data_IF_067143333168
#
_entry.id   IF_067143333168
#
_cell.length_a   1.000
_cell.length_b   1.000
_cell.length_c   1.000
_cell.angle_alpha   90.00
_cell.angle_beta   90.00
_cell.angle_gamma   90.00
#
_symmetry.space_group_name_H-M   'P 1'
#
loop_
_entity.id
_entity.type
_entity.pdbx_description
1 polymer ?
#
# COMPACT_ATOMS: atom_id res chain seq x y z
N UNK A 1 5.48 24.21 57.84
CA UNK A 1 6.26 22.74 57.56
C UNK A 1 5.62 22.03 56.88
N UNK A 2 4.03 21.66 57.05
CA UNK A 2 3.25 20.61 56.25
C UNK A 2 2.98 20.66 54.57
N UNK A 3 3.27 21.80 54.51
CA UNK A 3 3.34 22.27 52.82
C UNK A 3 4.70 21.82 51.85
N UNK A 4 6.11 21.98 52.43
CA UNK A 4 7.04 21.57 51.84
C UNK A 4 6.82 19.75 51.72
N UNK A 5 6.44 18.89 53.12
CA UNK A 5 6.36 17.72 52.69
C UNK A 5 4.87 16.75 51.73
N UNK A 6 4.65 17.87 51.99
CA UNK A 6 3.27 17.95 50.84
C UNK A 6 3.43 17.91 49.53
N UNK A 7 4.32 18.88 48.89
CA UNK A 7 5.04 18.88 47.75
C UNK A 7 6.26 18.17 47.18
N UNK A 8 6.79 17.76 48.51
CA UNK A 8 7.70 16.35 48.11
C UNK A 8 6.93 15.05 47.99
N UNK A 9 6.07 14.74 48.51
CA UNK A 9 4.94 13.76 48.07
C UNK A 9 4.08 13.68 47.27
N UNK A 10 4.06 15.02 46.24
CA UNK A 10 3.56 14.78 45.15
C UNK A 10 4.56 15.05 44.04
N UNK A 11 5.59 15.48 44.17
CA UNK A 11 6.73 15.39 43.41
C UNK A 11 7.20 14.12 43.06
N UNK A 12 7.38 13.38 44.32
CA UNK A 12 7.78 11.92 44.09
C UNK A 12 6.64 10.91 43.63
N UNK A 13 5.11 11.17 43.27
CA UNK A 13 4.09 10.51 42.95
C UNK A 13 4.11 10.59 41.71
N UNK A 14 4.43 12.29 41.08
CA UNK A 14 4.80 12.45 39.34
C UNK A 14 6.09 11.46 38.80
N UNK A 15 6.87 11.34 39.93
CA UNK A 15 8.01 10.71 39.27
C UNK A 15 7.74 9.24 39.44
N UNK A 16 7.24 8.53 39.90
CA UNK A 16 6.71 7.26 40.02
C UNK A 16 5.81 6.73 38.95
N UNK A 17 5.34 8.00 38.66
CA UNK A 17 3.92 7.82 37.48
C UNK A 17 4.91 7.70 36.13
N UNK A 18 5.93 8.67 35.94
CA UNK A 18 6.31 8.76 34.96
C UNK A 18 7.61 7.75 34.50
N UNK A 19 8.02 7.14 36.00
CA UNK A 19 9.04 5.49 35.73
C UNK A 19 8.15 4.61 35.19
N UNK A 20 6.82 4.06 35.38
CA UNK A 20 5.87 3.50 34.81
C UNK A 20 5.43 3.69 33.26
N UNK A 21 5.28 4.99 33.13
CA UNK A 21 5.11 5.12 31.82
C UNK A 21 6.20 5.06 30.91
N UNK A 22 7.32 5.10 31.16
CA UNK A 22 8.95 4.88 30.46
C UNK A 22 8.64 3.07 30.61
N UNK A 23 8.79 2.44 31.65
CA UNK A 23 9.02 1.03 31.61
C UNK A 23 7.44 0.20 30.33
N UNK A 24 6.19 1.18 30.34
CA UNK A 24 5.26 0.67 28.94
C UNK A 24 6.02 1.04 27.85
N UNK A 25 6.47 2.02 27.30
CA UNK A 25 7.42 3.07 26.44
C UNK A 25 8.36 1.70 25.73
N UNK A 26 9.29 1.44 26.72
CA UNK A 26 10.06 0.47 26.50
C UNK A 26 9.67 -0.89 26.23
N UNK A 27 8.64 -1.70 26.51
CA UNK A 27 8.09 -3.14 26.61
C UNK A 27 7.45 -2.62 25.12
N UNK A 28 6.57 -1.48 24.66
CA UNK A 28 5.98 -1.22 23.45
C UNK A 28 7.27 -1.05 22.11
N UNK A 29 8.34 -0.52 22.52
CA UNK A 29 9.23 -0.34 21.79
C UNK A 29 10.34 -1.95 21.43
N UNK A 30 10.12 -2.37 22.50
CA UNK A 30 10.44 -3.72 22.45
C UNK A 30 10.08 -4.61 21.60
N UNK A 31 8.60 -4.24 21.44
CA UNK A 31 7.37 -5.17 20.45
C UNK A 31 8.48 -4.76 19.39
N UNK A 32 8.04 -4.04 18.65
CA UNK A 32 7.99 -3.42 17.62
C UNK A 32 9.64 -3.64 17.17
N UNK A 33 10.82 -3.30 17.57
CA UNK A 33 11.79 -3.73 17.34
C UNK A 33 11.69 -5.49 17.05
N UNK A 34 11.26 -6.20 17.64
CA UNK A 34 10.78 -7.51 17.72
C UNK A 34 10.34 -8.12 16.59
N UNK A 35 9.32 -7.44 16.33
CA UNK A 35 7.96 -7.16 14.81
C UNK A 35 9.59 -7.05 13.28
N UNK A 36 10.33 -5.72 13.30
CA UNK A 36 11.53 -5.24 12.72
C UNK A 36 12.11 -6.67 12.31
N UNK A 37 12.92 -7.31 13.72
CA UNK A 37 13.62 -7.94 13.73
C UNK A 37 13.09 -9.61 12.36
N UNK A 38 11.61 -9.75 12.92
CA UNK A 38 11.22 -10.81 12.18
C UNK A 38 10.49 -10.27 10.72
N UNK A 39 10.67 -9.07 10.59
CA UNK A 39 10.39 -8.56 8.82
C UNK A 39 11.89 -9.08 8.19
N UNK A 40 12.85 -8.36 8.95
CA UNK A 40 13.86 -8.57 8.41
C UNK A 40 14.47 -10.07 8.11
N UNK A 41 15.03 -10.46 9.02
CA UNK A 41 14.84 -12.35 8.83
C UNK A 41 13.98 -12.56 7.41
N UNK A 42 12.41 -12.50 7.21
CA UNK A 42 11.73 -13.19 6.59
C UNK A 42 11.72 -12.80 5.02
N UNK A 43 12.29 -11.02 4.91
CA UNK A 43 13.26 -10.39 3.58
C UNK A 43 14.34 -10.90 3.20
N UNK A 44 15.39 -11.36 4.37
CA UNK A 44 16.39 -11.78 3.95
C UNK A 44 16.26 -13.43 3.72
N UNK A 45 15.43 -14.24 3.84
CA UNK A 45 15.32 -15.22 3.85
C UNK A 45 14.73 -15.11 2.06
N UNK A 46 13.74 -14.66 2.07
CA UNK A 46 13.27 -14.49 0.52
C UNK A 46 14.26 -13.72 -0.72
N UNK A 47 15.05 -12.40 -0.24
CA UNK A 47 16.56 -12.44 -1.32
C UNK A 47 17.21 -13.45 -1.32
N UNK A 48 17.90 -14.50 -0.29
CA UNK A 48 18.63 -15.55 -0.20
C UNK A 48 17.66 -16.43 -1.71
N UNK A 49 16.47 -16.55 -1.41
CA UNK A 49 15.68 -17.90 -2.16
C UNK A 49 15.58 -17.30 -3.94
N UNK A 50 15.62 -15.86 -3.73
CA UNK A 50 15.37 -15.41 -5.22
C UNK A 50 17.06 -15.42 -5.78
N UNK A 51 18.05 -15.26 -4.69
CA UNK A 51 19.62 -15.32 -5.67
C UNK A 51 19.40 -17.09 -5.83
N UNK A 52 19.17 -17.92 -5.32
CA UNK A 52 19.46 -19.32 -5.19
C UNK A 52 18.71 -19.90 -6.59
N UNK A 53 17.30 -19.05 -7.21
CA UNK A 53 16.61 -19.27 -8.51
C UNK A 53 17.10 -18.31 -9.32
N UNK A 54 18.24 -18.06 -9.30
CA UNK A 54 18.50 -16.57 -10.63
C UNK A 54 19.88 -17.45 -10.40
N UNK A 55 20.52 -18.69 -9.65
CA UNK A 55 21.56 -19.18 -9.77
C UNK A 55 21.84 -20.53 -10.63
N UNK A 56 20.41 -21.21 -9.84
CA UNK A 56 19.53 -22.64 -10.05
C UNK A 56 19.48 -22.21 -12.16
N UNK A 57 18.94 -21.32 -12.13
CA UNK A 57 18.06 -21.30 -13.68
C UNK A 57 19.57 -20.60 -14.55
N UNK A 58 20.67 -20.41 -13.97
CA UNK A 58 22.02 -19.82 -14.46
C UNK A 58 22.58 -21.38 -15.21
N UNK A 59 22.45 -21.65 -13.97
CA UNK A 59 23.35 -23.42 -13.99
C UNK A 59 22.74 -24.25 -15.27
N UNK A 60 21.23 -24.14 -14.93
CA UNK A 60 20.38 -25.27 -15.44
C UNK A 60 20.36 -25.24 -17.13
N UNK A 61 20.58 -23.89 -17.73
CA UNK A 61 20.50 -23.99 -19.00
C UNK A 61 21.80 -24.40 -19.74
N UNK A 62 23.04 -25.39 -18.94
CA UNK A 62 24.23 -26.20 -19.67
C UNK A 62 24.15 -27.49 -19.00
N UNK A 63 23.13 -28.07 -19.16
CA UNK A 63 23.40 -30.12 -19.17
C UNK A 63 21.72 -30.44 -18.89
N UNK A 64 21.53 -31.00 -19.92
CA UNK A 64 20.93 -32.25 -19.87
C UNK A 64 21.75 -32.83 -20.84
N UNK A 65 21.48 -34.47 -20.87
CA UNK A 65 20.68 -35.83 -19.83
C UNK A 65 21.36 -36.98 -19.37
N UNK A 66 20.54 -36.83 -18.45
CA UNK A 66 21.10 -38.56 -18.12
C UNK A 66 19.53 -39.10 -16.92
N UNK A 67 19.02 -40.25 -17.40
CA UNK A 67 18.40 -40.91 -16.13
C UNK A 67 19.23 -42.03 -15.40
N UNK A 68 18.41 -42.31 -14.19
CA UNK A 68 18.83 -43.79 -13.74
C UNK A 68 17.88 -43.64 -12.07
N UNK A 69 16.79 -43.86 -12.61
CA UNK A 69 16.51 -45.70 -11.76
C UNK A 69 17.26 -46.49 -10.56
N UNK A 70 16.52 -46.62 -9.37
CA UNK A 70 16.25 -47.67 -8.77
C UNK A 70 15.68 -47.25 -7.11
N UNK A 71 15.19 -46.83 -6.60
CA UNK A 71 14.26 -48.21 -5.76
C UNK A 71 14.41 -48.53 -4.40
N UNK A 72 13.40 -47.89 -3.93
CA UNK A 72 12.58 -48.53 -2.54
C UNK A 72 12.78 -48.55 -1.22
N UNK A 73 12.46 -48.57 -0.29
CA UNK A 73 10.87 -49.05 0.66
C UNK A 73 10.76 -48.57 1.14
N UNK A 74 9.10 -48.23 0.76
CA UNK A 74 8.07 -48.87 1.17
C UNK A 74 7.79 -48.50 3.47
N UNK A 75 7.13 -47.92 3.82
CA UNK A 75 6.06 -48.80 4.80
C UNK A 75 4.81 -47.66 4.82
N UNK A 76 3.42 -48.56 4.28
CA UNK A 76 2.37 -47.98 4.06
C UNK A 76 1.24 -48.52 5.70
N UNK A 77 0.44 -47.83 5.24
CA UNK A 77 -0.65 -48.02 6.56
C UNK A 77 -1.87 -46.80 6.27
N UNK A 78 -2.64 -46.78 5.43
CA UNK A 78 -4.27 -47.15 5.10
C UNK A 78 -5.13 -46.31 4.94
N UNK A 79 -5.55 -45.77 4.40
CA UNK A 79 -6.90 -45.00 4.11
C UNK A 79 -7.95 -45.93 4.87
N UNK A 80 -9.45 -45.21 4.88
CA UNK A 80 -10.65 -45.59 3.68
C UNK A 80 -11.09 -44.04 3.55
N UNK A 81 -10.95 -43.87 2.30
CA UNK A 81 -12.25 -44.13 1.32
C UNK A 81 -13.57 -44.07 1.33
N UNK A 82 -14.13 -43.35 0.84
CA UNK A 82 -14.91 -43.09 0.13
C UNK A 82 -15.90 -42.36 -0.30
N UNK A 83 -15.56 -41.40 -1.75
CA UNK A 83 -16.38 -41.54 -3.07
C UNK A 83 -16.26 -41.16 -4.45
N UNK A 84 -15.95 -41.17 -5.75
CA UNK A 84 -15.52 -40.93 -6.57
C UNK A 84 -16.54 -40.23 -7.53
N UNK A 85 -16.47 -39.88 -8.63
CA UNK A 85 -17.10 -38.55 -9.84
C UNK A 85 -17.49 -39.24 -9.90
N UNK A 86 -18.44 -37.45 -10.16
CA UNK A 86 -19.38 -36.90 -11.54
C UNK A 86 -19.13 -35.85 -12.12
N UNK A 87 -18.32 -35.64 -13.78
CA UNK A 87 -18.33 -34.65 -14.03
C UNK A 87 -19.80 -33.57 -14.39
N UNK A 88 -19.90 -32.81 -14.25
CA UNK A 88 -20.65 -31.73 -15.22
C UNK A 88 -20.48 -30.07 -14.88
N UNK A 89 -19.84 -30.15 -15.82
CA UNK A 89 -19.47 -27.94 -16.88
C UNK A 89 -19.86 -27.28 -15.69
N UNK A 90 -19.59 -26.38 -16.00
CA UNK A 90 -20.03 -24.14 -15.65
C UNK A 90 -19.82 -24.02 -14.44
N UNK A 91 -19.20 -23.30 -13.92
CA UNK A 91 -19.46 -21.92 -14.49
C UNK A 91 -17.99 -20.99 -13.65
N UNK A 92 -17.54 -20.46 -14.22
CA UNK A 92 -16.90 -19.00 -14.00
C UNK A 92 -17.95 -17.80 -13.27
N UNK A 93 -17.32 -17.55 -12.09
CA UNK A 93 -17.70 -15.95 -12.29
C UNK A 93 -16.05 -15.23 -11.82
N UNK A 94 -15.23 -14.53 -12.42
CA UNK A 94 -15.49 -13.63 -13.10
C UNK A 94 -16.35 -12.26 -11.90
N UNK A 95 -15.90 -12.26 -11.25
CA UNK A 95 -16.03 -11.16 -10.29
C UNK A 95 -15.60 -9.53 -10.94
N UNK A 96 -16.22 -9.09 -12.19
CA UNK A 96 -16.17 -7.81 -12.35
C UNK A 96 -15.83 -6.62 -11.07
N UNK A 97 -14.59 -6.63 -11.42
CA UNK A 97 -14.92 -5.12 -10.31
C UNK A 97 -15.95 -3.63 -11.18
N UNK A 98 -16.90 -3.64 -9.59
CA UNK A 98 -17.73 -2.60 -9.79
C UNK A 98 -16.75 -1.36 -9.93
N UNK A 99 -17.23 -0.94 -11.29
CA UNK A 99 -16.98 0.45 -12.03
C UNK A 99 -17.78 1.76 -10.64
N UNK A 100 -17.03 1.76 -10.10
CA UNK A 100 -17.82 3.48 -9.32
C UNK A 100 -18.33 4.34 -10.35
N UNK A 101 -19.59 4.61 -9.96
CA UNK A 101 -20.56 5.50 -10.67
C UNK A 101 -19.86 7.11 -11.30
N UNK A 102 -19.38 6.45 -12.29
CA UNK A 102 -18.10 8.38 -12.94
C UNK A 102 -19.17 9.46 -13.49
N UNK A 103 -20.46 8.93 -13.60
CA UNK A 103 -21.54 9.52 -14.23
C UNK A 103 -21.77 11.27 -14.33
N UNK A 104 -21.12 11.10 -13.00
CA UNK A 104 -21.56 12.96 -12.17
C UNK A 104 -19.89 13.48 -12.53
N UNK A 105 -18.93 13.04 -13.36
CA UNK A 105 -17.29 13.81 -13.03
C UNK A 105 -17.78 13.86 -14.35
N UNK A 106 -17.64 15.71 -14.35
CA UNK A 106 -17.01 16.27 -15.82
C UNK A 106 -16.19 15.95 -16.87
N UNK A 107 -16.46 15.43 -17.97
CA UNK A 107 -16.05 15.16 -18.68
C UNK A 107 -15.10 16.55 -19.58
N UNK A 108 -13.61 16.51 -19.98
CA UNK A 108 -13.23 18.21 -20.16
C UNK A 108 -14.05 18.39 -21.91
N UNK A 109 -14.58 19.23 -21.71
CA UNK A 109 -15.58 20.04 -22.86
C UNK A 109 -14.42 20.18 -24.15
N UNK A 110 -12.93 20.76 -23.90
CA UNK A 110 -11.99 20.89 -24.75
C UNK A 110 -10.68 19.88 -24.74
N UNK A 111 -9.89 19.44 -25.73
CA UNK A 111 -9.16 17.97 -25.33
C UNK A 111 -7.79 18.96 -25.03
N UNK A 112 -6.88 18.55 -24.39
CA UNK A 112 -5.63 18.77 -23.99
C UNK A 112 -4.98 19.27 -24.94
N UNK A 113 -3.37 20.62 -24.69
CA UNK A 113 -3.11 20.92 -25.54
C UNK A 113 -2.36 19.68 -26.10
N UNK A 114 -1.53 19.58 -27.49
CA UNK A 114 -1.05 18.23 -28.11
C UNK A 114 0.64 19.15 -27.02
N UNK A 115 1.32 17.81 -26.42
CA UNK A 115 2.28 18.88 -26.01
C UNK A 115 2.42 18.22 -24.32
N UNK A 116 1.43 17.95 -23.82
CA UNK A 116 0.80 17.36 -22.40
C UNK A 116 1.39 15.89 -22.30
N UNK A 117 2.13 15.04 -21.31
CA UNK A 117 2.12 13.74 -20.80
C UNK A 117 0.42 13.49 -20.91
N UNK A 118 0.38 12.26 -21.91
CA UNK A 118 -0.92 11.85 -22.09
C UNK A 118 -0.96 10.53 -20.61
N UNK A 119 -2.64 10.59 -20.05
CA UNK A 119 -2.76 9.75 -18.96
C UNK A 119 -3.14 8.65 -19.79
N UNK A 120 -3.65 7.61 -19.17
CA UNK A 120 -4.21 6.83 -19.63
C UNK A 120 -5.22 6.87 -20.38
N UNK A 121 -5.74 5.83 -21.10
CA UNK A 121 -6.84 5.92 -21.85
C UNK A 121 -8.15 5.82 -21.50
N UNK A 122 -8.19 5.53 -20.02
CA UNK A 122 -9.31 5.48 -19.09
C UNK A 122 -9.23 7.34 -18.54
N UNK A 123 -8.32 7.65 -18.59
CA UNK A 123 -8.49 9.30 -18.07
C UNK A 123 -8.12 10.34 -18.53
N UNK A 124 -8.09 10.09 -20.73
CA UNK A 124 -7.65 10.77 -21.00
C UNK A 124 -9.29 11.98 -21.20
N UNK A 125 -10.14 11.36 -21.24
CA UNK A 125 -11.12 12.56 -21.26
C UNK A 125 -11.61 13.56 -20.20
N UNK A 126 -10.83 13.25 -18.49
CA UNK A 126 -11.02 13.78 -17.27
C UNK A 126 -9.88 14.70 -17.07
N UNK A 127 -10.38 15.94 -16.20
CA UNK A 127 -8.94 16.88 -16.23
C UNK A 127 -7.89 15.76 -15.07
N UNK A 128 -6.90 16.31 -14.75
CA UNK A 128 -6.11 16.05 -13.68
C UNK A 128 -6.52 15.65 -12.39
N UNK A 129 -7.48 16.58 -12.06
CA UNK A 129 -8.10 16.60 -10.65
C UNK A 129 -9.36 15.57 -10.42
N UNK A 130 -10.36 15.89 -11.78
CA UNK A 130 -11.24 14.78 -11.79
C UNK A 130 -10.74 13.17 -11.96
N UNK A 131 -9.48 12.80 -12.81
CA UNK A 131 -8.76 11.28 -12.72
C UNK A 131 -8.57 11.03 -11.40
N UNK A 132 -7.69 12.53 -10.57
CA UNK A 132 -7.73 11.61 -9.13
C UNK A 132 -9.02 11.42 -8.80
N UNK A 133 -10.06 12.26 -8.67
CA UNK A 133 -11.15 11.52 -7.95
C UNK A 133 -11.81 10.35 -8.33
N UNK A 134 -11.77 9.75 -9.82
CA UNK A 134 -12.34 8.61 -9.78
C UNK A 134 -11.32 7.91 -9.37
N UNK A 135 -10.03 7.71 -9.38
CA UNK A 135 -9.21 6.80 -8.93
C UNK A 135 -8.84 6.63 -7.08
N UNK A 136 -9.61 7.93 -6.32
CA UNK A 136 -10.08 7.35 -5.06
C UNK A 136 -11.11 6.96 -5.31
N UNK A 137 -12.50 7.24 -5.88
CA UNK A 137 -13.67 6.58 -5.90
C UNK A 137 -13.60 5.24 -6.21
N UNK A 138 -12.32 4.57 -7.02
CA UNK A 138 -12.55 3.29 -7.00
C UNK A 138 -11.78 2.57 -6.10
N UNK A 139 -11.21 2.94 -5.01
CA UNK A 139 -10.36 2.84 -3.93
C UNK A 139 -10.65 4.07 -2.31
N UNK A 140 -12.00 3.92 -1.83
CA UNK A 140 -12.36 5.19 -1.14
C UNK A 140 -11.42 4.56 0.20
N UNK A 141 -11.20 3.61 0.65
CA UNK A 141 -10.64 3.25 1.90
C UNK A 141 -9.07 3.44 2.05
N UNK A 142 -8.20 3.69 1.06
CA UNK A 142 -7.41 3.34 0.76
C UNK A 142 -6.77 4.74 0.71
N UNK A 143 -5.19 4.82 1.35
CA UNK A 143 -4.17 6.40 1.60
C UNK A 143 -3.34 6.41 0.27
N UNK A 144 -3.59 7.42 -0.21
CA UNK A 144 -3.07 7.25 -1.91
C UNK A 144 -1.53 8.10 -1.54
N UNK A 145 -0.62 7.78 -1.82
CA UNK A 145 0.67 8.44 -2.30
C UNK A 145 0.46 9.06 -3.15
N UNK A 146 1.23 10.10 -3.57
CA UNK A 146 1.29 10.60 -5.07
C UNK A 146 2.42 10.07 -5.74
N UNK A 147 3.46 9.32 -5.42
CA UNK A 147 3.83 8.66 -6.76
C UNK A 147 3.16 7.23 -6.93
N UNK A 148 2.24 6.53 -6.03
CA UNK A 148 1.31 5.36 -6.57
C UNK A 148 0.36 6.79 -7.55
N UNK A 149 0.16 7.34 -7.17
CA UNK A 149 -1.21 8.07 -8.14
C UNK A 149 -0.65 8.30 -9.59
N UNK A 150 0.41 9.01 -9.78
CA UNK A 150 1.32 8.98 -10.70
C UNK A 150 1.83 8.16 -11.66
N UNK A 151 1.90 6.93 -10.84
CA UNK A 151 1.69 5.54 -11.39
C UNK A 151 0.44 5.26 -12.13
N UNK A 152 -0.70 5.02 -11.61
CA UNK A 152 -1.87 4.62 -11.40
C UNK A 152 -2.56 6.05 -12.34
N UNK A 153 -1.87 6.75 -13.19
CA UNK A 153 -2.75 7.65 -13.79
C UNK A 153 -1.88 8.05 -15.21
N UNK A 154 -0.63 7.87 -15.19
CA UNK A 154 0.12 7.84 -16.52
C UNK A 154 0.80 6.74 -16.57
N UNK A 155 0.97 5.49 -15.89
CA UNK A 155 1.56 4.52 -16.05
C UNK A 155 3.08 4.13 -15.81
N UNK A 156 3.91 3.03 -15.65
CA UNK A 156 5.22 2.67 -15.51
C UNK A 156 6.04 3.33 -16.60
N UNK A 157 5.71 3.29 -18.24
CA UNK A 157 6.42 3.94 -19.11
C UNK A 157 6.75 5.19 -19.04
N UNK A 158 7.59 6.36 -18.15
CA UNK A 158 7.71 7.37 -18.17
C UNK A 158 9.14 7.47 -18.19
N UNK A 159 9.32 9.04 -18.86
CA UNK A 159 11.14 8.96 -18.18
C UNK A 159 11.14 9.71 -17.09
N UNK A 160 12.26 10.01 -16.40
CA UNK A 160 12.97 10.39 -15.39
C UNK A 160 12.42 12.11 -15.55
N UNK A 161 12.52 13.00 -16.52
CA UNK A 161 12.19 14.09 -16.66
C UNK A 161 10.65 13.94 -16.94
N UNK A 162 9.52 13.34 -17.01
CA UNK A 162 8.18 13.16 -17.20
C UNK A 162 7.85 13.18 -15.83
N UNK A 163 8.39 12.09 -14.77
CA UNK A 163 7.83 11.46 -13.90
C UNK A 163 7.57 12.93 -12.63
N UNK A 164 8.89 13.84 -13.07
CA UNK A 164 10.05 15.08 -12.19
C UNK A 164 9.07 15.90 -12.72
N UNK A 165 7.73 16.46 -14.01
CA UNK A 165 6.82 17.05 -14.10
C UNK A 165 5.65 17.15 -14.35
N UNK A 166 5.21 15.22 -14.38
CA UNK A 166 3.86 14.63 -13.52
C UNK A 166 3.58 14.84 -12.26
N UNK A 167 4.92 14.75 -11.59
CA UNK A 167 4.92 14.85 -10.28
C UNK A 167 4.50 16.17 -9.43
N UNK A 168 5.41 16.92 -10.60
CA UNK A 168 4.98 18.54 -10.14
C UNK A 168 3.11 18.92 -10.17
N UNK A 169 3.08 18.29 -11.12
CA UNK A 169 1.12 18.80 -11.95
C UNK A 169 0.56 17.93 -11.23
N UNK A 170 0.62 17.28 -10.71
CA UNK A 170 -0.23 15.85 -9.86
C UNK A 170 -0.17 16.84 -8.15
N UNK A 171 0.72 16.89 -8.01
CA UNK A 171 0.87 17.53 -6.34
C UNK A 171 0.39 18.93 -6.39
N UNK A 172 0.46 19.54 -7.51
CA UNK A 172 -0.43 20.70 -7.92
C UNK A 172 -2.40 20.49 -7.51
N UNK A 173 -2.48 19.72 -8.33
CA UNK A 173 -4.01 19.41 -8.72
C UNK A 173 -4.11 18.81 -7.24
N UNK A 174 -3.32 17.71 -6.27
CA UNK A 174 -3.91 17.20 -5.21
C UNK A 174 -3.67 18.66 -4.01
N UNK A 175 -3.05 19.36 -4.00
CA UNK A 175 -3.30 20.96 -3.23
C UNK A 175 -4.47 21.33 -3.65
N UNK A 176 -4.83 21.56 -4.80
CA UNK A 176 -5.53 22.57 -5.07
C UNK A 176 -7.55 21.53 -5.18
N UNK A 177 -7.42 20.31 -5.22
CA UNK A 177 -8.38 19.72 -4.90
C UNK A 177 -8.86 19.25 -3.66
N UNK A 178 -7.23 19.32 -2.81
CA UNK A 178 -7.80 19.13 -0.74
C UNK A 178 -8.61 20.76 -1.00
N UNK A 179 -7.71 22.16 -0.94
CA UNK A 179 -8.90 23.36 -0.65
C UNK A 179 -9.69 22.93 -1.20
N UNK A 180 -10.38 22.67 -2.42
CA UNK A 180 -11.72 23.15 -2.71
C UNK A 180 -12.28 22.16 -1.73
N UNK A 181 -12.10 21.32 -0.94
CA UNK A 181 -12.65 19.90 -0.20
C UNK A 181 -13.09 18.73 -0.84
N UNK A 182 -12.23 18.28 -2.08
CA UNK A 182 -12.42 17.42 -2.75
C UNK A 182 -12.08 16.10 -2.18
N UNK A 183 -11.14 16.09 -1.34
CA UNK A 183 -10.61 15.13 -0.58
C UNK A 183 -9.40 15.83 0.56
N UNK A 184 -8.94 14.98 1.19
CA UNK A 184 -7.90 15.42 2.77
C UNK A 184 -6.56 15.06 2.70
N UNK A 185 -6.17 15.67 3.61
CA UNK A 185 -4.14 15.38 3.07
C UNK A 185 -4.20 14.65 5.02
N UNK A 186 -3.83 13.70 4.95
CA UNK A 186 -3.25 12.74 5.85
C UNK A 186 -2.06 13.64 6.79
N UNK A 187 -2.67 13.26 7.93
CA UNK A 187 -1.70 14.04 9.04
C UNK A 187 -0.26 13.62 9.37
N UNK A 188 0.43 13.97 9.59
CA UNK A 188 1.69 13.12 10.01
C UNK A 188 3.07 12.33 9.09
N UNK A 189 2.02 12.37 7.55
CA UNK A 189 3.16 11.77 6.62
C UNK A 189 2.65 12.55 5.07
N UNK A 190 4.01 13.24 4.73
CA UNK A 190 4.05 13.82 3.34
C UNK A 190 3.69 13.58 2.41
N UNK A 191 2.67 14.14 1.26
CA UNK A 191 2.49 13.68 0.22
C UNK A 191 1.10 12.13 0.12
N UNK A 192 0.52 12.12 0.87
CA UNK A 192 -0.33 11.07 1.11
C UNK A 192 -1.72 12.00 1.53
N UNK A 193 -2.82 11.17 0.81
CA UNK A 193 -3.85 11.95 0.77
C UNK A 193 -5.28 10.65 0.52
N UNK A 194 -6.66 10.97 1.11
CA UNK A 194 -7.54 10.12 1.47
C UNK A 194 -8.71 10.76 1.02
N UNK A 195 -9.70 10.18 0.49
CA UNK A 195 -11.43 10.43 0.43
C UNK A 195 -11.62 11.01 1.64
N UNK A 196 -11.63 9.91 2.70
CA UNK A 196 -12.20 10.19 3.92
C UNK A 196 -11.97 10.68 5.20
N UNK A 197 -12.79 11.42 5.31
CA UNK A 197 -12.05 12.22 6.81
C UNK A 197 -12.16 11.83 7.97
N UNK A 198 -11.18 11.70 8.12
CA UNK A 198 -10.82 11.07 9.82
C UNK A 198 -10.77 11.70 11.12
N UNK A 199 -11.11 12.19 12.02
CA UNK A 199 -10.80 13.21 13.07
C UNK A 199 -9.40 12.74 13.48
N UNK A 200 -8.32 13.56 13.58
CA UNK A 200 -7.47 13.12 14.44
C UNK A 200 -6.28 12.80 13.02
N UNK A 201 -6.12 12.46 12.38
CA UNK A 201 -5.76 11.21 10.94
C UNK A 201 -5.93 12.65 9.59
N UNK A 202 -6.90 12.96 9.53
CA UNK A 202 -6.58 14.18 8.16
C UNK A 202 -6.97 15.95 8.83
N UNK A 203 -6.54 16.77 7.79
CA UNK A 203 -6.71 17.56 8.06
C UNK A 203 -7.51 18.33 6.27
N UNK A 204 -8.24 19.34 6.76
CA UNK A 204 -8.98 19.82 6.03
C UNK A 204 -8.10 21.23 5.81
N UNK A 205 -7.79 21.20 4.48
CA UNK A 205 -7.11 22.78 3.83
C UNK A 205 -8.48 23.90 3.78
N UNK A 206 -8.61 24.48 4.67
CA UNK A 206 -9.51 25.60 4.41
C UNK A 206 -8.70 26.42 3.20
N UNK A 207 -9.30 27.18 1.91
CA UNK A 207 -8.99 28.24 1.29
C UNK A 207 -9.13 29.66 2.69
N UNK A 208 -7.94 30.04 2.18
CA UNK A 208 -8.45 31.35 3.20
C UNK A 208 -8.55 32.26 2.19
#
# INVERSE_FOLDING_TARGET
>A
MADLSEMLRLLQKERDRYVLEIGDLEQRLSFVRNQITSLETLISGYCLEDQSIYSQTHLSSLSAPSALLLKGEEKTEELPSDWEPQATQSEKPATTPEEPDISDIPKLANRRKPGTISLLKEFQEYSIQNAILILMRRRPDLHFQLEAIVRDLYGDKLTAAQIKATKTSTAKALTTGAQQGLWYRVLNTTNVYTLHHEKGVTVRLKSK
#
